data_IF_922387339071
#
_entry.id   IF_922387339071
#
_cell.length_a   1.000
_cell.length_b   1.000
_cell.length_c   1.000
_cell.angle_alpha   90.00
_cell.angle_beta   90.00
_cell.angle_gamma   90.00
#
_symmetry.space_group_name_H-M   'P 1'
#
loop_
_entity.id
_entity.type
_entity.pdbx_description
1 polymer ?
#
# COMPACT_ATOMS: atom_id res chain seq x y z
N UNK A 1 -10.31 -34.38 10.42
CA UNK A 1 -10.48 -32.89 8.99
C UNK A 1 -11.58 -32.01 9.66
N UNK A 2 -10.92 -30.79 10.58
CA UNK A 2 -12.00 -29.64 10.90
C UNK A 2 -12.51 -29.00 9.88
N UNK A 3 -13.77 -29.27 9.49
CA UNK A 3 -15.12 -28.58 9.07
C UNK A 3 -15.08 -26.87 9.23
N UNK A 4 -14.95 -26.65 8.37
CA UNK A 4 -15.13 -24.78 8.69
C UNK A 4 -16.54 -24.53 9.07
N UNK A 5 -17.09 -23.57 9.63
CA UNK A 5 -18.21 -23.49 9.90
C UNK A 5 -18.89 -23.03 8.69
N UNK A 6 -20.45 -22.93 8.51
CA UNK A 6 -21.61 -22.35 7.62
C UNK A 6 -20.78 -20.89 7.14
N UNK A 7 -20.46 -19.91 8.08
CA UNK A 7 -20.46 -18.45 8.08
C UNK A 7 -18.67 -18.18 7.78
N UNK A 8 -17.80 -19.35 7.83
CA UNK A 8 -16.66 -19.35 7.90
C UNK A 8 -16.11 -18.78 6.41
N UNK A 9 -15.58 -17.03 6.62
CA UNK A 9 -15.24 -16.97 5.10
C UNK A 9 -13.53 -16.57 4.88
N UNK A 10 -13.22 -17.55 3.71
CA UNK A 10 -11.69 -17.39 3.45
C UNK A 10 -11.26 -16.05 3.81
N UNK A 11 -10.68 -15.01 4.77
CA UNK A 11 -10.01 -13.71 4.27
C UNK A 11 -8.82 -13.69 3.10
N UNK A 12 -7.99 -14.84 2.93
CA UNK A 12 -7.16 -15.01 2.15
C UNK A 12 -7.72 -15.13 0.56
N UNK A 13 -8.73 -14.91 0.08
CA UNK A 13 -9.56 -15.15 -1.23
C UNK A 13 -9.91 -14.66 -1.69
N UNK A 14 -10.17 -12.80 -1.27
CA UNK A 14 -11.45 -11.51 -1.42
C UNK A 14 -10.88 -10.62 -1.11
N UNK A 15 -9.60 -10.21 -1.19
CA UNK A 15 -8.79 -8.59 -1.18
C UNK A 15 -8.37 -8.61 -2.37
N UNK A 16 -8.61 -7.87 -4.01
CA UNK A 16 -8.11 -7.35 -4.65
C UNK A 16 -7.27 -6.34 -3.53
N UNK A 17 -6.00 -5.77 -3.41
CA UNK A 17 -5.70 -4.61 -3.27
C UNK A 17 -5.79 -4.02 -4.63
N UNK A 18 -6.50 -2.64 -4.04
CA UNK A 18 -6.54 -1.10 -4.65
C UNK A 18 -5.51 -0.62 -4.44
N UNK A 19 -4.49 -1.01 -5.81
CA UNK A 19 -2.85 -0.13 -5.78
C UNK A 19 -3.49 1.29 -6.58
N UNK A 20 -4.68 1.11 -7.20
CA UNK A 20 -4.35 2.73 -7.74
C UNK A 20 -4.10 4.14 -7.34
N UNK A 21 -4.72 4.33 -5.44
CA UNK A 21 -4.19 5.53 -5.06
C UNK A 21 -2.95 5.54 -4.98
N UNK A 22 -2.25 4.07 -4.10
CA UNK A 22 -1.02 4.10 -4.13
C UNK A 22 0.10 4.33 -4.92
N UNK A 23 -0.23 3.85 -6.17
CA UNK A 23 0.59 3.82 -7.53
C UNK A 23 0.40 5.10 -7.99
N UNK A 24 -0.63 5.65 -7.82
CA UNK A 24 -0.59 7.25 -8.32
C UNK A 24 0.03 8.21 -7.64
N UNK A 25 0.16 8.17 -6.04
CA UNK A 25 1.47 8.62 -5.09
C UNK A 25 2.58 8.73 -4.89
N UNK A 26 2.61 7.06 -5.79
CA UNK A 26 4.10 6.75 -6.09
C UNK A 26 4.85 7.48 -7.15
N UNK A 27 3.69 7.34 -8.42
CA UNK A 27 4.20 7.88 -9.57
C UNK A 27 4.20 9.59 -9.13
N UNK A 28 3.64 10.07 -8.78
CA UNK A 28 4.22 11.62 -8.41
C UNK A 28 4.99 12.08 -7.65
N UNK A 29 5.68 11.08 -6.43
CA UNK A 29 6.46 11.40 -5.70
C UNK A 29 8.18 11.13 -6.74
N UNK A 30 7.73 10.04 -7.65
CA UNK A 30 8.84 9.37 -8.56
C UNK A 30 8.83 10.30 -9.64
N UNK A 31 7.94 10.86 -10.37
CA UNK A 31 7.77 12.03 -10.98
C UNK A 31 8.85 13.30 -10.87
N UNK A 32 8.62 13.74 -9.13
CA UNK A 32 9.18 14.89 -8.54
C UNK A 32 11.15 14.92 -8.46
N UNK A 33 10.77 13.14 -7.62
CA UNK A 33 12.10 13.06 -7.58
C UNK A 33 12.88 11.57 -8.44
N UNK A 34 13.30 12.16 -9.25
CA UNK A 34 13.77 10.98 -10.32
C UNK A 34 14.99 10.20 -9.53
N UNK A 35 15.56 11.30 -8.76
CA UNK A 35 17.19 10.44 -8.22
C UNK A 35 16.70 9.26 -6.78
N UNK A 36 15.79 9.53 -6.60
CA UNK A 36 15.16 8.81 -5.45
C UNK A 36 14.63 7.30 -5.25
N UNK A 37 15.47 6.79 -4.77
CA UNK A 37 15.37 5.17 -4.52
C UNK A 37 14.26 4.90 -3.79
N UNK A 38 13.46 3.50 -3.70
CA UNK A 38 12.47 3.41 -3.22
C UNK A 38 11.99 3.42 -1.80
N UNK A 39 13.33 2.94 -1.13
CA UNK A 39 13.20 3.51 0.53
C UNK A 39 12.82 4.92 0.78
N UNK A 40 13.99 6.01 -0.19
CA UNK A 40 13.33 7.09 0.26
C UNK A 40 12.06 7.79 0.06
N UNK A 41 11.25 7.14 -1.27
CA UNK A 41 9.76 7.56 -2.06
C UNK A 41 9.31 6.66 -0.77
N UNK A 42 9.09 5.91 0.27
CA UNK A 42 8.58 5.23 0.58
C UNK A 42 8.58 6.19 2.26
N UNK A 43 9.85 6.51 2.78
CA UNK A 43 9.96 7.40 4.07
C UNK A 43 8.96 8.65 3.16
N UNK A 44 8.91 9.13 2.17
CA UNK A 44 8.21 10.62 2.05
C UNK A 44 6.68 10.30 1.73
N UNK A 45 6.19 9.08 1.22
CA UNK A 45 4.60 8.48 1.13
C UNK A 45 4.27 8.59 2.98
N UNK A 46 5.00 8.05 3.53
CA UNK A 46 4.39 7.61 4.92
C UNK A 46 4.51 9.02 5.80
N UNK A 47 5.52 9.65 5.41
CA UNK A 47 4.96 11.46 5.97
C UNK A 47 4.78 12.17 6.09
N UNK A 48 3.77 11.71 4.37
CA UNK A 48 2.55 12.49 3.81
C UNK A 48 1.12 12.15 4.47
N UNK A 49 1.26 10.28 4.68
CA UNK A 49 0.36 9.39 4.94
C UNK A 49 -0.16 10.50 5.99
N UNK A 50 0.82 10.41 7.15
CA UNK A 50 0.95 11.11 8.77
C UNK A 50 0.09 12.18 8.66
N UNK A 51 0.67 13.06 8.02
CA UNK A 51 0.04 14.69 8.00
C UNK A 51 -1.37 14.44 7.38
N UNK A 52 -1.83 13.69 6.34
CA UNK A 52 -2.72 14.18 5.75
C UNK A 52 -3.97 13.29 6.38
N UNK A 53 -3.68 12.07 7.63
CA UNK A 53 -4.77 11.23 8.35
C UNK A 53 -5.29 10.22 7.30
N UNK A 54 -4.20 9.97 6.06
CA UNK A 54 -4.51 8.62 5.03
C UNK A 54 -3.52 7.24 5.99
N UNK A 55 -4.20 6.27 5.02
CA UNK A 55 -3.83 5.00 5.28
C UNK A 55 -2.24 5.02 5.18
N UNK A 56 -1.37 4.50 5.91
CA UNK A 56 0.39 4.43 5.93
C UNK A 56 0.07 3.20 4.52
N UNK A 57 1.11 3.81 3.13
CA UNK A 57 1.52 2.44 2.46
C UNK A 57 2.70 1.65 3.29
N UNK A 58 2.31 0.24 3.23
CA UNK A 58 3.20 -0.44 3.69
C UNK A 58 4.56 -0.31 2.46
N UNK A 59 6.12 -0.75 2.99
CA UNK A 59 7.14 -0.44 1.83
C UNK A 59 6.63 -1.53 1.36
N UNK A 60 6.26 -2.64 0.98
CA UNK A 60 6.80 -3.66 0.64
C UNK A 60 5.63 -3.75 -0.86
N UNK A 61 4.57 -1.90 -1.08
CA UNK A 61 3.90 -1.86 -2.03
C UNK A 61 4.53 -0.79 -2.67
N UNK A 62 5.43 -0.42 -2.39
CA UNK A 62 6.78 0.33 -3.28
C UNK A 62 7.90 0.24 -3.51
N UNK A 63 8.02 -1.49 -3.80
CA UNK A 63 8.76 -2.43 -4.85
C UNK A 63 8.33 -2.99 -5.39
#
# INVERSE_FOLDING_TARGET
MARRSKNWQERRRKRKPDDIEALDRIHTVIGDLPTYGYRRVWALLRRQSETDDMAVINAKRVY
#
